data_IF_991680462216
#
_entry.id   IF_991680462216
#
_cell.length_a   1.000
_cell.length_b   1.000
_cell.length_c   1.000
_cell.angle_alpha   90.00
_cell.angle_beta   90.00
_cell.angle_gamma   90.00
#
_symmetry.space_group_name_H-M   'P 1'
#
loop_
_entity.id
_entity.type
_entity.pdbx_description
1 polymer ?
#
# COMPACT_ATOMS: atom_id res chain seq x y z
N UNK A 1 34.39 -31.24 37.45
CA UNK A 1 33.13 -31.62 37.07
C UNK A 1 32.46 -30.36 37.55
N UNK A 2 32.30 -29.72 38.24
CA UNK A 2 31.30 -28.94 38.96
C UNK A 2 31.50 -27.38 37.56
N UNK A 3 32.36 -27.18 37.40
CA UNK A 3 32.55 -25.95 36.34
C UNK A 3 32.12 -26.12 34.84
N UNK A 4 32.35 -27.61 34.96
CA UNK A 4 31.90 -27.65 33.31
C UNK A 4 30.40 -28.10 32.74
N UNK A 5 29.97 -28.23 34.17
CA UNK A 5 28.55 -27.52 33.90
C UNK A 5 28.00 -26.70 33.83
N UNK A 6 28.90 -25.82 34.75
CA UNK A 6 28.06 -24.12 35.12
C UNK A 6 28.62 -23.42 33.23
N UNK A 7 29.38 -23.85 32.96
CA UNK A 7 29.72 -23.69 31.20
C UNK A 7 28.90 -23.67 30.20
N UNK A 8 28.80 -25.17 30.61
CA UNK A 8 27.29 -25.58 29.64
C UNK A 8 25.99 -24.89 30.01
N UNK A 9 25.78 -24.97 31.33
CA UNK A 9 24.31 -23.78 31.27
C UNK A 9 24.58 -22.63 30.96
N UNK A 10 25.50 -22.05 30.68
CA UNK A 10 26.03 -20.37 30.55
C UNK A 10 25.96 -20.41 28.86
N UNK A 11 26.51 -21.42 28.21
CA UNK A 11 26.10 -21.51 26.65
C UNK A 11 24.51 -21.72 26.21
N UNK A 12 24.13 -23.08 27.35
CA UNK A 12 22.70 -23.02 26.76
C UNK A 12 22.10 -21.85 26.81
N UNK A 13 22.11 -21.12 27.78
CA UNK A 13 21.13 -19.88 28.11
C UNK A 13 21.63 -19.14 26.50
N UNK A 14 22.35 -18.98 26.17
CA UNK A 14 22.52 -17.92 24.97
C UNK A 14 22.34 -18.07 23.96
N UNK A 15 21.61 -19.93 23.47
CA UNK A 15 20.93 -20.46 22.67
C UNK A 15 19.56 -19.62 22.71
N UNK A 16 19.03 -19.49 23.77
CA UNK A 16 17.75 -19.40 24.03
C UNK A 16 17.44 -17.98 23.89
N UNK A 17 18.41 -17.00 23.27
CA UNK A 17 17.95 -15.73 23.29
C UNK A 17 18.01 -15.16 21.23
N UNK A 18 19.26 -16.51 20.91
CA UNK A 18 19.18 -16.00 19.57
C UNK A 18 18.14 -16.12 18.40
N UNK A 19 16.82 -16.73 18.93
CA UNK A 19 15.66 -16.74 18.57
C UNK A 19 14.07 -15.46 19.02
N UNK A 20 14.65 -14.29 18.29
CA UNK A 20 13.62 -13.31 18.36
C UNK A 20 13.19 -13.09 17.38
N UNK A 21 12.29 -13.96 16.51
CA UNK A 21 12.10 -13.06 15.18
C UNK A 21 12.14 -11.90 14.75
N UNK A 22 12.99 -11.16 15.00
CA UNK A 22 13.15 -10.09 13.91
C UNK A 22 11.80 -9.02 13.29
N UNK A 23 10.84 -8.85 13.96
CA UNK A 23 9.96 -7.92 13.11
C UNK A 23 10.40 -7.18 12.26
N UNK A 24 10.34 -6.93 11.16
CA UNK A 24 10.67 -5.90 10.57
C UNK A 24 9.85 -5.27 9.85
N UNK A 25 9.56 -3.54 9.91
CA UNK A 25 8.58 -2.70 9.12
C UNK A 25 8.43 -3.42 7.60
N UNK A 26 7.45 -3.18 7.36
CA UNK A 26 6.59 -3.05 6.17
C UNK A 26 7.69 -2.37 5.20
N UNK A 27 8.32 -2.63 4.00
CA UNK A 27 8.70 -1.38 3.48
C UNK A 27 7.96 -0.42 2.50
N UNK A 28 6.94 -0.11 1.97
CA UNK A 28 5.74 0.79 2.19
C UNK A 28 5.63 1.95 3.26
N UNK A 29 6.19 1.55 4.48
CA UNK A 29 5.91 2.80 5.80
C UNK A 29 7.89 2.62 5.54
N UNK A 30 8.53 3.05 4.81
CA UNK A 30 10.09 3.22 4.90
C UNK A 30 9.94 4.41 4.55
N UNK A 31 10.42 5.23 5.06
CA UNK A 31 10.20 7.10 5.28
C UNK A 31 11.61 7.39 5.12
N UNK A 32 11.82 8.62 4.35
CA UNK A 32 13.64 9.44 4.57
C UNK A 32 13.36 10.33 5.32
N UNK A 33 14.35 10.61 6.51
CA UNK A 33 14.61 12.03 7.04
C UNK A 33 14.92 13.03 6.09
N UNK A 34 14.01 14.01 6.31
CA UNK A 34 14.31 15.47 5.95
C UNK A 34 13.48 15.40 4.71
N UNK A 35 12.44 14.37 4.60
CA UNK A 35 11.33 14.64 3.65
C UNK A 35 9.86 14.90 4.23
N UNK A 36 9.33 15.83 3.66
CA UNK A 36 7.98 15.91 4.30
C UNK A 36 6.87 14.79 3.54
N UNK A 37 6.16 14.38 4.72
CA UNK A 37 5.02 13.31 4.35
C UNK A 37 3.93 13.97 4.68
N UNK A 38 2.55 13.41 4.64
CA UNK A 38 1.09 13.81 4.53
C UNK A 38 0.34 12.43 5.63
N UNK A 39 -0.42 13.16 6.83
CA UNK A 39 -1.45 12.25 7.51
C UNK A 39 -1.93 10.77 6.13
N UNK A 40 -2.12 10.16 6.69
CA UNK A 40 -3.54 9.43 5.55
C UNK A 40 -4.42 9.57 6.15
N UNK A 41 -4.57 8.69 7.63
CA UNK A 41 -5.82 8.60 8.71
C UNK A 41 -6.21 9.58 8.65
N UNK A 42 -7.60 9.56 9.07
CA UNK A 42 -8.47 10.77 9.82
C UNK A 42 -7.82 11.60 10.89
N UNK A 43 -7.57 10.80 11.70
CA UNK A 43 -6.14 11.40 12.82
C UNK A 43 -5.65 10.16 12.72
N UNK A 44 -4.10 11.19 13.36
CA UNK A 44 -2.94 10.59 13.76
C UNK A 44 -2.59 11.29 15.02
N UNK A 45 -2.55 10.31 16.55
CA UNK A 45 -1.93 10.81 17.63
C UNK A 45 -0.22 11.16 17.69
N UNK A 46 -0.17 12.52 18.34
CA UNK A 46 1.27 12.28 18.16
C UNK A 46 1.59 12.13 19.51
N UNK A 47 2.33 11.53 19.63
CA UNK A 47 2.89 10.60 21.07
C UNK A 47 4.41 11.62 21.59
N UNK A 48 4.55 11.66 23.00
CA UNK A 48 5.78 12.13 23.57
C UNK A 48 7.00 11.06 23.10
N UNK A 49 6.74 9.84 23.40
CA UNK A 49 7.39 8.70 23.31
C UNK A 49 7.07 8.07 21.93
N UNK A 50 7.78 6.66 21.21
CA UNK A 50 7.70 6.34 20.21
C UNK A 50 6.69 4.87 20.42
N UNK A 51 6.20 5.16 21.38
CA UNK A 51 4.76 4.16 21.95
C UNK A 51 3.37 4.21 21.74
N UNK A 52 2.61 3.50 21.67
CA UNK A 52 1.27 3.49 21.36
C UNK A 52 0.90 3.70 23.29
N UNK A 53 1.16 3.75 24.05
CA UNK A 53 0.66 3.90 25.39
C UNK A 53 1.02 5.29 25.85
N UNK A 54 2.34 6.07 25.40
CA UNK A 54 2.90 7.28 25.35
C UNK A 54 1.72 8.45 25.48
N UNK A 55 2.25 9.24 26.55
CA UNK A 55 1.13 10.30 26.43
C UNK A 55 0.63 11.10 24.38
N UNK A 56 0.11 11.20 24.76
CA UNK A 56 -0.66 12.26 23.44
C UNK A 56 -0.35 13.57 23.84
N UNK A 57 0.22 14.05 22.96
CA UNK A 57 1.02 15.55 23.07
C UNK A 57 -0.34 16.28 22.09
N UNK A 58 -0.78 15.75 20.64
CA UNK A 58 -1.34 16.15 20.05
C UNK A 58 -1.85 15.23 18.82
N UNK A 59 -3.29 15.83 18.06
CA UNK A 59 -3.52 14.88 16.93
C UNK A 59 -3.99 15.57 16.01
N UNK A 60 -3.42 15.56 14.15
CA UNK A 60 -3.31 15.99 13.16
C UNK A 60 -4.23 15.19 12.50
N UNK A 61 -4.62 15.64 11.92
CA UNK A 61 -5.85 15.22 10.47
C UNK A 61 -5.40 15.14 9.40
N UNK A 62 -6.25 13.95 8.32
CA UNK A 62 -5.85 13.68 7.18
C UNK A 62 -5.00 15.24 6.52
N UNK A 63 -4.27 14.87 5.72
CA UNK A 63 -3.45 15.96 4.52
C UNK A 63 -2.55 16.77 5.26
N UNK A 64 -2.53 16.92 6.77
CA UNK A 64 -1.34 17.48 7.44
C UNK A 64 -0.07 16.97 6.84
N UNK A 65 0.48 18.27 6.47
CA UNK A 65 2.13 17.65 6.41
C UNK A 65 2.71 17.70 7.68
N UNK A 66 3.61 17.10 7.69
CA UNK A 66 4.70 16.67 9.03
C UNK A 66 6.22 16.58 7.92
N UNK A 67 7.09 17.21 8.65
CA UNK A 67 8.38 16.41 8.31
C UNK A 67 9.15 15.36 9.28
N UNK A 68 9.88 14.40 8.21
CA UNK A 68 10.00 13.17 9.25
C UNK A 68 11.58 13.68 9.70
N UNK A 69 11.79 13.89 10.69
CA UNK A 69 12.95 14.02 11.65
C UNK A 69 13.63 12.59 11.97
N UNK A 70 13.79 11.63 12.24
CA UNK A 70 14.30 10.75 12.84
C UNK A 70 12.95 9.35 12.25
N UNK A 71 13.87 8.38 12.13
CA UNK A 71 13.03 6.75 12.67
C UNK A 71 14.57 6.63 13.30
N UNK A 72 12.95 5.98 13.79
CA UNK A 72 13.31 5.30 15.63
C UNK A 72 13.61 3.77 15.15
N UNK A 73 14.80 3.30 14.99
CA UNK A 73 15.44 1.95 14.84
C UNK A 73 15.85 1.47 16.02
N UNK A 74 16.07 1.49 16.93
CA UNK A 74 16.22 0.88 18.54
C UNK A 74 15.11 0.60 18.94
N UNK A 75 13.81 0.91 18.75
CA UNK A 75 12.49 0.77 19.32
C UNK A 75 11.37 -0.90 18.55
N UNK A 76 10.89 -1.53 18.96
CA UNK A 76 10.68 -2.48 18.09
C UNK A 76 9.30 -2.31 17.40
N UNK A 77 9.64 -2.46 15.92
CA UNK A 77 8.12 -2.67 15.34
C UNK A 77 6.83 -2.41 15.64
N UNK A 78 6.27 -1.52 15.44
CA UNK A 78 4.48 -1.63 16.10
C UNK A 78 3.95 -2.64 14.72
N UNK A 79 3.48 -3.77 14.95
CA UNK A 79 2.55 -4.25 14.10
C UNK A 79 0.81 -3.91 14.68
N UNK A 80 0.23 -3.32 13.81
CA UNK A 80 -1.28 -3.45 14.10
C UNK A 80 -1.99 -4.23 12.63
N UNK A 81 -2.47 -5.54 12.76
CA UNK A 81 -3.51 -6.40 11.92
C UNK A 81 -2.07 -6.48 11.31
N UNK A 82 -2.08 -6.94 9.81
CA UNK A 82 -1.05 -7.08 8.87
C UNK A 82 0.35 -5.91 8.69
N UNK A 83 0.29 -4.76 9.19
CA UNK A 83 0.77 -3.28 9.14
C UNK A 83 2.03 -3.56 10.42
N UNK A 84 2.83 -3.52 9.68
CA UNK A 84 4.37 -3.60 9.96
C UNK A 84 4.98 -2.18 10.05
N UNK A 85 5.10 -0.95 11.34
CA UNK A 85 5.98 -0.21 10.72
C UNK A 85 6.63 0.46 12.41
N UNK A 86 7.62 1.16 11.81
CA UNK A 86 8.51 2.35 12.52
C UNK A 86 7.42 3.18 13.56
N UNK A 87 8.30 3.54 14.29
CA UNK A 87 7.80 4.92 14.66
C UNK A 87 8.98 6.22 14.23
N UNK A 88 8.47 6.95 13.91
CA UNK A 88 9.14 8.43 13.51
C UNK A 88 8.99 9.92 14.44
N UNK A 89 10.05 10.19 14.55
CA UNK A 89 10.14 11.71 15.09
C UNK A 89 9.75 12.46 14.05
N UNK A 90 8.82 13.63 14.14
CA UNK A 90 8.06 14.33 13.26
C UNK A 90 8.06 15.99 13.64
N UNK A 91 8.18 16.85 12.57
CA UNK A 91 7.86 18.57 13.05
C UNK A 91 6.40 18.25 12.35
N UNK A 92 6.17 19.07 12.89
CA UNK A 92 4.76 19.84 12.29
C UNK A 92 4.15 21.24 12.81
N UNK A 93 3.66 21.99 11.82
CA UNK A 93 3.39 23.29 12.29
C UNK A 93 1.96 23.58 13.03
N UNK A 94 1.87 24.19 14.20
CA UNK A 94 1.17 24.07 15.02
C UNK A 94 0.54 25.65 15.45
N UNK A 95 0.09 26.68 15.23
CA UNK A 95 -0.13 27.92 14.97
C UNK A 95 0.73 28.18 14.28
N UNK A 96 1.83 29.84 14.64
CA UNK A 96 3.03 30.27 14.13
C UNK A 96 4.13 29.59 14.67
N UNK A 97 4.10 28.30 15.48
CA UNK A 97 5.04 27.47 15.73
C UNK A 97 5.37 26.03 15.38
N UNK A 98 6.89 25.73 15.07
CA UNK A 98 6.62 24.21 15.06
C UNK A 98 6.48 23.68 16.52
N UNK A 99 5.90 22.23 16.26
CA UNK A 99 6.00 21.05 17.59
C UNK A 99 6.63 20.09 16.86
N UNK A 100 6.75 19.42 17.66
CA UNK A 100 7.72 17.74 17.60
C UNK A 100 6.89 16.74 18.49
N UNK A 101 7.15 15.45 17.54
CA UNK A 101 6.83 14.40 18.71
C UNK A 101 6.18 12.68 18.05
N UNK A 102 6.36 11.95 18.24
CA UNK A 102 6.09 10.61 17.70
C UNK A 102 4.83 10.07 17.11
N UNK A 103 4.92 9.65 15.70
CA UNK A 103 4.29 9.19 14.84
C UNK A 103 4.40 7.46 14.73
N UNK A 104 3.26 6.60 14.39
CA UNK A 104 3.50 5.77 14.20
C UNK A 104 3.34 5.76 12.23
N UNK A 105 4.48 5.13 11.21
CA UNK A 105 4.52 5.31 10.04
C UNK A 105 3.41 4.68 9.39
N UNK A 106 2.67 3.77 9.90
CA UNK A 106 1.34 3.23 9.29
C UNK A 106 0.13 4.08 9.04
N UNK A 107 0.17 5.34 9.76
CA UNK A 107 -0.98 6.30 9.54
C UNK A 107 -0.33 7.28 8.65
N UNK A 108 1.07 7.37 8.05
CA UNK A 108 1.31 8.29 7.12
C UNK A 108 1.23 7.89 5.56
N UNK A 109 1.16 8.79 4.74
CA UNK A 109 1.01 8.48 3.25
C UNK A 109 1.79 7.45 3.16
N UNK A 110 1.56 6.27 2.18
CA UNK A 110 2.46 5.68 1.18
C UNK A 110 3.29 6.54 0.78
N UNK A 111 2.33 7.43 -0.44
CA UNK A 111 2.73 8.11 -1.56
C UNK A 111 1.17 9.44 -1.39
N UNK A 112 2.15 10.45 -2.14
CA UNK A 112 1.04 11.65 -2.19
C UNK A 112 1.36 12.00 -3.74
N UNK A 113 0.19 13.31 -4.25
CA UNK A 113 1.12 13.87 -5.29
C UNK A 113 -0.13 15.05 -5.51
N UNK A 114 0.20 16.12 -5.63
CA UNK A 114 -0.99 17.56 -6.04
C UNK A 114 -0.56 18.02 -7.40
N UNK A 115 -1.99 17.69 -7.63
CA UNK A 115 -2.51 18.87 -9.17
C UNK A 115 -3.76 19.18 -9.22
N UNK A 116 -3.58 20.67 -10.13
CA UNK A 116 -4.68 21.13 -10.15
C UNK A 116 -5.34 21.96 -8.57
N UNK A 117 -4.57 22.10 -7.67
CA UNK A 117 -5.06 22.23 -6.39
C UNK A 117 -5.56 21.38 -5.53
N UNK A 118 -5.40 19.71 -6.14
CA UNK A 118 -6.03 19.01 -5.29
C UNK A 118 -4.75 18.26 -4.73
N UNK A 119 -4.95 17.55 -3.33
CA UNK A 119 -3.35 16.74 -2.74
C UNK A 119 -4.54 15.44 -3.35
N UNK A 120 -4.09 14.26 -4.03
CA UNK A 120 -4.04 12.82 -3.75
C UNK A 120 -3.38 12.01 -2.86
N UNK A 121 -3.90 11.39 -2.23
CA UNK A 121 -3.16 10.45 -0.84
C UNK A 121 -3.46 9.16 -1.23
N UNK A 122 -2.35 8.39 -0.58
CA UNK A 122 -2.25 6.75 -0.98
C UNK A 122 -1.83 6.63 0.50
N UNK A 123 -2.72 5.55 0.93
CA UNK A 123 -2.07 4.87 2.47
C UNK A 123 -2.81 3.72 2.24
N UNK A 124 -2.62 2.47 3.59
CA UNK A 124 -3.34 1.54 4.01
C UNK A 124 -4.52 2.68 5.52
N UNK A 125 -5.46 1.80 5.04
CA UNK A 125 -6.68 2.03 5.96
C UNK A 125 -6.50 1.41 7.39
N UNK A 126 -6.80 -0.13 6.97
CA UNK A 126 -6.68 -1.63 8.15
C UNK A 126 -6.52 -2.26 7.36
N UNK A 127 -6.64 -3.63 8.30
CA UNK A 127 -6.23 -4.85 8.02
C UNK A 127 -8.22 -5.28 8.43
N UNK A 128 -8.58 -6.71 7.31
CA UNK A 128 -9.77 -6.73 7.34
C UNK A 128 -9.36 -8.76 7.45
N UNK A 129 -10.45 -9.20 8.89
CA UNK A 129 -10.23 -10.75 8.51
C UNK A 129 -11.54 -11.33 7.75
N UNK A 130 -11.45 -12.17 6.57
CA UNK A 130 -12.59 -12.54 5.46
C UNK A 130 -12.19 -14.00 5.57
N UNK A 131 -13.41 -14.77 5.34
CA UNK A 131 -13.14 -15.85 4.76
C UNK A 131 -12.68 -16.35 3.79
N UNK A 132 -11.46 -17.47 3.83
CA UNK A 132 -11.06 -18.01 2.86
C UNK A 132 -11.66 -18.46 2.22
N UNK A 133 -11.12 -18.17 0.27
CA UNK A 133 -11.91 -18.68 -0.72
C UNK A 133 -10.98 -20.17 -1.13
N UNK A 134 -9.66 -20.41 -0.35
CA UNK A 134 -9.08 -21.31 -1.27
C UNK A 134 -8.62 -22.25 -0.01
N UNK A 135 -9.26 -22.15 1.45
CA UNK A 135 -9.00 -23.17 2.39
C UNK A 135 -10.31 -22.62 3.34
N UNK A 136 -11.03 -23.86 4.09
CA UNK A 136 -11.79 -23.58 5.36
C UNK A 136 -11.07 -22.80 6.05
N UNK A 137 -10.98 -21.75 6.28
CA UNK A 137 -10.53 -21.00 7.28
C UNK A 137 -10.57 -19.33 7.15
N UNK A 138 -9.89 -18.38 7.84
CA UNK A 138 -9.60 -17.32 7.88
C UNK A 138 -8.59 -16.64 7.48
N UNK A 139 -8.43 -15.57 6.51
CA UNK A 139 -7.42 -14.73 5.65
C UNK A 139 -7.75 -13.60 6.40
N UNK A 140 -6.23 -12.80 6.52
CA UNK A 140 -6.63 -10.98 6.77
C UNK A 140 -6.17 -10.32 5.50
N UNK A 141 -6.42 -9.78 5.10
CA UNK A 141 -6.10 -8.56 3.82
C UNK A 141 -6.17 -7.12 4.37
N UNK A 142 -5.77 -6.50 3.73
CA UNK A 142 -5.16 -5.35 3.87
C UNK A 142 -5.74 -4.47 2.59
N UNK A 143 -6.33 -3.23 3.28
CA UNK A 143 -7.20 -1.95 3.10
C UNK A 143 -6.81 -0.91 2.42
N UNK A 144 -6.22 -0.88 1.13
CA UNK A 144 -5.66 0.47 1.15
C UNK A 144 -6.55 1.46 0.66
N UNK A 145 -6.50 2.81 0.32
CA UNK A 145 -7.57 3.51 0.35
C UNK A 145 -6.33 4.84 -0.69
N UNK A 146 -7.39 5.51 -1.75
CA UNK A 146 -7.14 6.72 -1.75
C UNK A 146 -8.12 7.89 -1.68
N UNK A 147 -7.68 9.01 -1.23
CA UNK A 147 -8.12 10.09 -0.87
C UNK A 147 -8.03 11.20 -2.01
N UNK A 148 -9.08 12.20 -2.31
CA UNK A 148 -8.62 13.33 -2.90
C UNK A 148 -9.44 14.25 -2.02
N UNK A 149 -8.53 15.44 -2.05
CA UNK A 149 -8.49 16.79 -0.50
C UNK A 149 -8.43 18.17 -1.29
N UNK A 150 -9.22 19.02 -1.25
CA UNK A 150 -8.98 20.73 -1.64
C UNK A 150 -8.34 20.93 -0.58
N UNK A 151 -7.14 21.23 0.03
CA UNK A 151 -6.71 22.25 1.74
C UNK A 151 -7.10 20.94 2.26
N UNK A 152 -7.73 21.05 3.81
CA UNK A 152 -8.26 19.83 4.37
C UNK A 152 -9.54 19.68 4.09
N UNK A 153 -10.22 19.75 3.21
CA UNK A 153 -11.53 19.26 3.19
C UNK A 153 -11.21 17.78 1.89
N UNK A 154 -12.07 16.84 2.50
CA UNK A 154 -12.02 15.16 1.51
C UNK A 154 -13.26 15.80 0.77
N UNK A 155 -12.87 15.42 -0.35
CA UNK A 155 -13.77 15.48 -1.76
C UNK A 155 -14.41 14.37 -2.05
N UNK A 156 -13.06 13.39 -2.07
CA UNK A 156 -14.04 11.78 -2.33
C UNK A 156 -13.05 10.63 -1.82
N UNK A 157 -13.53 9.39 -1.52
CA UNK A 157 -12.49 8.08 -1.29
C UNK A 157 -12.90 6.93 -1.97
N UNK A 158 -11.51 6.24 -2.25
CA UNK A 158 -11.98 4.57 -2.98
C UNK A 158 -10.88 4.20 -1.92
N UNK A 159 -11.58 2.51 -1.74
CA UNK A 159 -10.71 1.48 -1.08
C UNK A 159 -10.73 0.34 -1.94
N UNK A 160 -9.47 -0.29 -1.90
CA UNK A 160 -8.84 -1.59 -2.54
C UNK A 160 -8.25 -2.60 -1.82
N UNK A 161 -8.42 -3.72 -2.12
CA UNK A 161 -7.58 -4.84 -1.64
C UNK A 161 -6.22 -4.33 -1.73
N UNK A 162 -5.27 -5.17 -0.98
CA UNK A 162 -3.78 -5.05 -1.52
C UNK A 162 -3.20 -6.19 -0.87
N UNK A 163 -3.80 -7.22 -0.54
CA UNK A 163 -3.39 -8.75 -0.41
C UNK A 163 -3.19 -8.53 0.89
N UNK A 164 -2.11 -9.79 1.71
CA UNK A 164 -1.92 -9.82 2.80
C UNK A 164 -0.64 -9.12 3.51
N UNK A 165 0.23 -9.19 4.15
CA UNK A 165 1.14 -8.37 4.98
C UNK A 165 2.59 -8.45 3.59
N UNK A 166 2.62 -9.62 3.42
CA UNK A 166 3.94 -10.04 2.35
C UNK A 166 3.77 -9.34 0.76
N UNK A 167 2.98 -8.60 0.81
CA UNK A 167 2.61 -8.07 0.13
C UNK A 167 2.88 -6.25 -0.23
N UNK A 168 3.33 -5.85 1.14
CA UNK A 168 3.38 -4.48 1.56
C UNK A 168 5.11 -3.91 1.28
N UNK A 169 5.86 -5.23 0.81
CA UNK A 169 7.35 -4.81 0.70
C UNK A 169 7.49 -3.34 0.12
N UNK A 170 6.80 -3.17 -1.17
CA UNK A 170 6.93 -2.07 -1.99
C UNK A 170 5.65 -1.28 -2.75
N UNK A 171 5.56 -0.59 -3.26
CA UNK A 171 4.69 0.28 -3.44
C UNK A 171 4.43 1.91 -4.37
N UNK A 172 4.21 2.10 -5.19
CA UNK A 172 4.27 3.42 -5.99
C UNK A 172 2.85 3.46 -6.11
N UNK A 173 2.58 5.49 -6.46
CA UNK A 173 1.24 6.16 -6.70
C UNK A 173 1.77 6.91 -7.70
N UNK A 174 1.32 6.90 -9.10
CA UNK A 174 1.62 8.11 -10.10
C UNK A 174 0.44 8.28 -10.33
N UNK A 175 0.51 10.01 -11.49
CA UNK A 175 -0.32 10.42 -11.90
C UNK A 175 -0.52 10.16 -13.25
N UNK A 176 -1.01 9.73 -13.62
CA UNK A 176 -1.07 9.31 -15.52
C UNK A 176 -2.15 10.47 -16.26
N UNK A 177 -2.03 10.51 -17.37
CA UNK A 177 -3.10 11.16 -18.57
C UNK A 177 -4.94 10.96 -18.48
N UNK A 178 -5.36 11.18 -18.90
CA UNK A 178 -6.98 10.84 -19.02
C UNK A 178 -6.91 9.52 -20.39
N UNK A 179 -6.00 9.10 -20.50
CA UNK A 179 -6.08 7.97 -21.49
C UNK A 179 -7.07 8.61 -22.70
N UNK A 180 -7.22 9.56 -22.86
CA UNK A 180 -8.57 10.30 -23.82
C UNK A 180 -9.93 9.20 -23.96
N UNK A 181 -10.09 8.89 -22.36
CA UNK A 181 -11.49 8.71 -21.77
C UNK A 181 -12.14 9.74 -21.73
N UNK A 182 -13.53 10.08 -22.49
CA UNK A 182 -14.60 10.95 -21.87
C UNK A 182 -14.63 11.46 -20.95
N UNK A 183 -14.48 13.21 -20.46
CA UNK A 183 -14.44 13.28 -19.14
C UNK A 183 -14.04 13.11 -17.91
N UNK A 184 -12.84 12.76 -18.32
CA UNK A 184 -11.81 12.26 -17.57
C UNK A 184 -10.42 13.39 -17.69
N UNK A 185 -10.21 13.76 -16.33
CA UNK A 185 -9.50 14.66 -16.06
C UNK A 185 -7.88 14.27 -15.75
N UNK A 186 -7.81 13.38 -14.66
CA UNK A 186 -6.30 12.38 -15.04
C UNK A 186 -6.48 11.41 -14.18
N UNK A 187 -6.18 10.39 -14.77
CA UNK A 187 -5.73 8.86 -13.74
C UNK A 187 -4.83 8.74 -12.71
N UNK A 188 -5.21 8.10 -11.56
CA UNK A 188 -4.31 7.66 -10.33
C UNK A 188 -4.06 6.27 -10.62
N UNK A 189 -2.76 6.14 -10.31
CA UNK A 189 -2.02 4.34 -10.45
C UNK A 189 -1.47 4.23 -8.91
N UNK A 190 -2.33 3.86 -8.11
CA UNK A 190 -1.92 2.94 -6.83
C UNK A 190 -1.01 1.50 -7.15
N UNK A 191 -0.39 1.14 -7.37
CA UNK A 191 0.83 -0.24 -7.30
C UNK A 191 1.17 -0.87 -5.62
N UNK A 192 0.88 -2.15 -5.31
CA UNK A 192 1.52 -2.76 -4.11
C UNK A 192 1.85 -3.75 -4.73
N UNK A 193 3.09 -4.20 -4.08
CA UNK A 193 3.36 -5.81 -4.33
C UNK A 193 4.74 -6.09 -3.25
N UNK A 194 4.49 -7.50 -3.24
CA UNK A 194 5.63 -7.90 -2.62
C UNK A 194 7.77 -8.09 -2.71
N UNK A 195 7.36 -7.65 -4.02
CA UNK A 195 8.46 -7.78 -5.06
C UNK A 195 9.48 -8.85 -4.81
N UNK A 196 9.01 -10.35 -4.97
CA UNK A 196 9.67 -11.80 -4.36
C UNK A 196 8.65 -12.80 -5.70
N UNK A 197 9.27 -13.62 -5.92
CA UNK A 197 8.45 -14.29 -6.68
C UNK A 197 7.18 -15.63 -5.96
N UNK A 198 6.34 -15.68 -7.02
CA UNK A 198 5.12 -16.03 -6.09
C UNK A 198 4.13 -15.48 -5.66
N UNK A 199 5.25 -13.91 -4.93
CA UNK A 199 3.97 -12.82 -4.65
C UNK A 199 3.34 -12.02 -5.40
N UNK A 200 1.99 -11.39 -5.15
CA UNK A 200 1.24 -10.91 -6.18
C UNK A 200 1.34 -9.11 -5.55
N UNK A 201 1.37 -8.40 -7.17
CA UNK A 201 1.43 -7.44 -7.44
C UNK A 201 -0.55 -6.69 -7.59
N UNK A 202 -0.43 -6.00 -6.52
CA UNK A 202 -2.27 -5.10 -7.37
C UNK A 202 -1.54 -3.69 -7.55
N UNK A 203 -2.55 -3.64 -8.77
CA UNK A 203 -3.03 -2.27 -9.38
C UNK A 203 -3.88 -1.94 -9.49
N UNK A 204 -4.05 -0.51 -8.96
CA UNK A 204 -5.73 -0.18 -8.83
C UNK A 204 -5.40 1.37 -9.74
N UNK A 205 -6.42 1.34 -10.70
CA UNK A 205 -6.63 2.37 -12.11
C UNK A 205 -7.74 3.30 -11.31
N UNK A 206 -7.37 4.31 -10.69
CA UNK A 206 -8.28 5.14 -10.09
C UNK A 206 -8.75 6.34 -11.40
N UNK A 207 -10.25 6.82 -12.02
CA UNK A 207 -10.32 7.65 -12.88
C UNK A 207 -10.72 9.16 -11.78
N UNK A 208 -10.23 10.02 -12.49
CA UNK A 208 -10.83 11.56 -11.80
C UNK A 208 -11.17 12.54 -12.05
N UNK A 209 -12.38 12.64 -12.15
CA UNK A 209 -13.61 13.92 -12.75
C UNK A 209 -14.01 14.37 -12.01
N UNK A 210 -14.66 15.24 -12.00
CA UNK A 210 -15.50 16.40 -11.54
C UNK A 210 -15.66 16.13 -9.95
N UNK A 211 -13.93 16.16 -9.17
CA UNK A 211 -13.95 16.33 -7.95
C UNK A 211 -14.40 14.80 -7.61
N UNK A 212 -14.51 13.26 -8.31
CA UNK A 212 -15.04 12.12 -7.98
C UNK A 212 -13.77 11.10 -8.37
N UNK A 213 -13.75 10.52 -7.18
CA UNK A 213 -12.41 9.23 -7.89
C UNK A 213 -13.89 7.92 -8.30
N UNK A 214 -13.53 7.25 -9.07
CA UNK A 214 -13.87 6.24 -9.86
C UNK A 214 -12.70 4.94 -9.55
N UNK A 215 -12.81 4.14 -9.02
CA UNK A 215 -12.30 2.82 -9.17
C UNK A 215 -12.53 1.78 -9.82
N UNK A 216 -11.27 1.43 -10.86
CA UNK A 216 -11.59 0.59 -11.88
C UNK A 216 -11.45 -0.72 -11.36
N UNK A 217 -11.76 -1.73 -12.05
CA UNK A 217 -11.42 -3.48 -11.49
C UNK A 217 -9.96 -3.11 -11.45
N UNK A 218 -9.43 -4.07 -9.86
CA UNK A 218 -8.11 -3.94 -9.54
C UNK A 218 -7.52 -5.26 -10.50
N UNK A 219 -6.29 -5.21 -11.11
CA UNK A 219 -5.59 -5.91 -11.61
C UNK A 219 -4.99 -6.43 -10.61
N UNK A 220 -4.34 -8.09 -11.02
CA UNK A 220 -3.24 -8.50 -10.22
C UNK A 220 -2.65 -8.74 -10.93
N UNK A 221 -1.16 -9.08 -10.31
CA UNK A 221 -0.03 -9.71 -11.37
C UNK A 221 0.77 -11.04 -10.42
N UNK A 222 1.40 -11.72 -10.65
CA UNK A 222 1.90 -12.65 -10.10
C UNK A 222 2.74 -14.11 -10.80
N UNK A 223 3.85 -13.74 -10.71
CA UNK A 223 4.84 -14.61 -11.73
C UNK A 223 5.69 -15.63 -10.88
N UNK A 224 6.18 -17.20 -11.33
CA UNK A 224 6.66 -18.07 -10.52
C UNK A 224 8.26 -18.51 -11.41
N UNK A 225 9.67 -17.76 -11.78
CA UNK A 225 10.97 -18.12 -12.04
C UNK A 225 10.67 -18.82 -13.46
N UNK A 226 10.03 -18.52 -14.34
CA UNK A 226 9.49 -19.10 -15.61
C UNK A 226 8.30 -20.34 -15.45
N UNK A 227 7.99 -20.69 -14.53
CA UNK A 227 7.22 -21.73 -14.38
C UNK A 227 5.89 -21.54 -14.61
N UNK A 228 5.65 -20.25 -14.00
CA UNK A 228 4.14 -19.88 -13.67
C UNK A 228 4.21 -18.20 -14.05
N UNK A 229 2.47 -17.47 -14.64
CA UNK A 229 3.15 -16.19 -14.68
C UNK A 229 1.35 -16.16 -15.07
N UNK A 230 0.57 -15.18 -13.91
CA UNK A 230 -0.55 -14.61 -14.42
C UNK A 230 -0.11 -13.13 -14.11
N UNK A 231 -0.84 -12.45 -15.77
CA UNK A 231 -0.80 -10.72 -16.06
C UNK A 231 -1.99 -10.62 -16.77
N UNK A 232 -2.21 -9.05 -15.88
CA UNK A 232 -3.35 -8.33 -16.00
C UNK A 232 -3.24 -7.06 -16.20
N UNK A 233 -3.70 -6.25 -17.51
CA UNK A 233 -3.41 -5.12 -17.76
C UNK A 233 -4.89 -4.86 -18.28
N UNK A 234 -4.43 -3.09 -18.89
CA UNK A 234 -5.68 -2.27 -19.34
C UNK A 234 -4.67 -1.81 -20.64
N UNK A 235 -5.79 -1.82 -21.61
CA UNK A 235 -5.63 -1.15 -22.53
C UNK A 235 -6.33 -0.44 -23.19
N UNK A 236 -5.86 1.05 -22.88
CA UNK A 236 -7.01 2.49 -22.71
C UNK A 236 -6.74 2.81 -24.21
N UNK A 237 -8.13 3.88 -24.47
CA UNK A 237 -8.19 4.24 -25.88
C UNK A 237 -6.75 5.05 -26.76
N UNK A 238 -6.16 5.47 -25.76
CA UNK A 238 -4.74 6.39 -26.66
C UNK A 238 -3.63 4.85 -26.66
N UNK A 239 -4.11 3.42 -25.89
CA UNK A 239 -2.59 2.67 -26.20
C UNK A 239 -2.71 1.93 -27.83
N UNK A 240 -2.13 0.82 -28.12
CA UNK A 240 -1.96 0.00 -29.20
C UNK A 240 -3.27 -0.93 -29.23
N UNK A 241 -4.31 -0.75 -30.08
CA UNK A 241 -5.58 -1.69 -30.09
C UNK A 241 -6.36 -1.12 -29.00
N UNK A 242 -6.61 0.24 -28.43
CA UNK A 242 -7.54 0.82 -27.44
C UNK A 242 -8.13 1.09 -28.64
N UNK A 243 -9.65 1.04 -28.39
CA UNK A 243 -11.13 1.65 -28.91
C UNK A 243 -11.53 3.02 -28.02
N UNK A 244 -11.58 4.00 -28.61
CA UNK A 244 -12.68 5.27 -28.21
C UNK A 244 -13.77 4.86 -26.92
N UNK A 245 -13.60 5.60 -25.99
CA UNK A 245 -14.98 5.31 -24.83
C UNK A 245 -14.59 4.41 -24.08
N UNK A 246 -14.05 3.36 -23.97
CA UNK A 246 -13.95 1.93 -23.19
C UNK A 246 -12.44 1.82 -22.77
N UNK A 247 -12.10 0.96 -22.04
CA UNK A 247 -10.85 0.39 -21.62
C UNK A 247 -10.90 -1.51 -21.49
N UNK A 248 -10.44 -2.08 -21.88
CA UNK A 248 -10.00 -3.31 -21.94
C UNK A 248 -8.90 -3.69 -21.27
N UNK A 249 -10.23 -4.74 -20.45
CA UNK A 249 -8.83 -5.61 -19.85
C UNK A 249 -8.68 -6.64 -20.54
N UNK A 250 -7.25 -7.12 -20.11
CA UNK A 250 -6.47 -8.12 -20.64
C UNK A 250 -5.86 -9.13 -19.57
N UNK A 251 -6.11 -10.53 -19.68
CA UNK A 251 -5.58 -11.20 -18.78
C UNK A 251 -5.10 -12.20 -19.70
N UNK A 252 -3.32 -12.72 -19.40
CA UNK A 252 -2.33 -14.09 -19.48
C UNK A 252 -1.86 -14.81 -18.89
N UNK A 253 -2.03 -15.51 -18.90
CA UNK A 253 -1.94 -16.73 -17.76
C UNK A 253 -1.19 -18.34 -18.73
N UNK A 254 0.40 -18.37 -18.15
CA UNK A 254 1.59 -19.20 -18.24
C UNK A 254 1.37 -20.28 -17.45
N UNK A 255 1.57 -21.78 -17.65
CA UNK A 255 2.12 -22.47 -16.69
C UNK A 255 2.49 -23.50 -17.70
N UNK A 256 3.88 -24.07 -16.89
CA UNK A 256 5.01 -25.24 -17.73
C UNK A 256 4.11 -26.63 -17.31
N UNK A 257 4.23 -27.36 -18.04
CA UNK A 257 3.85 -29.00 -17.12
C UNK A 257 5.32 -30.03 -17.58
N UNK A 258 4.81 -30.93 -16.51
CA UNK A 258 6.37 -31.75 -16.56
C UNK A 258 7.33 -31.74 -17.51
N UNK A 259 7.00 -31.71 -18.74
CA UNK A 259 7.67 -31.61 -19.80
C UNK A 259 8.22 -30.30 -20.31
N UNK A 260 7.74 -29.48 -19.87
CA UNK A 260 8.70 -28.35 -19.72
C UNK A 260 8.06 -27.33 -21.08
N UNK A 261 5.96 -28.08 -21.18
CA UNK A 261 5.69 -27.25 -22.10
C UNK A 261 4.99 -26.29 -21.83
N UNK A 262 4.67 -25.30 -22.28
CA UNK A 262 4.05 -23.91 -22.13
C UNK A 262 2.80 -24.35 -22.37
N UNK A 263 1.54 -23.88 -21.50
CA UNK A 263 -0.12 -24.05 -21.36
C UNK A 263 0.05 -22.41 -21.38
N UNK A 264 -0.82 -21.52 -22.24
CA UNK A 264 -1.09 -20.28 -22.16
C UNK A 264 -2.87 -20.37 -22.09
N UNK A 265 -3.41 -19.38 -21.38
CA UNK A 265 -4.72 -18.75 -21.60
C UNK A 265 -4.83 -17.66 -21.45
N UNK A 266 -6.17 -16.92 -22.10
CA UNK A 266 -6.20 -15.66 -22.80
C UNK A 266 -7.42 -15.40 -22.07
N UNK A 267 -7.77 -13.75 -21.64
CA UNK A 267 -9.36 -13.48 -21.66
C UNK A 267 -9.07 -12.12 -21.87
N UNK A 268 -10.23 -11.48 -21.97
CA UNK A 268 -10.41 -10.24 -22.12
C UNK A 268 -12.02 -9.85 -21.60
N UNK A 269 -11.99 -8.73 -20.98
CA UNK A 269 -13.22 -8.16 -20.94
C UNK A 269 -13.05 -6.15 -21.00
N UNK A 270 -14.13 -6.30 -22.32
CA UNK A 270 -14.41 -4.57 -22.83
C UNK A 270 -15.63 -3.88 -21.52
N UNK A 271 -14.82 -2.53 -21.46
CA UNK A 271 -15.69 -1.77 -20.53
C UNK A 271 -15.63 -0.67 -20.95
N UNK A 272 -17.55 -0.71 -21.32
CA UNK A 272 -17.97 0.62 -21.80
C UNK A 272 -18.00 1.93 -20.94
N UNK A 273 -17.16 3.04 -21.39
CA UNK A 273 -16.91 4.11 -20.59
C UNK A 273 -18.22 5.46 -21.64
N UNK A 274 -19.26 5.86 -20.71
CA UNK A 274 -20.31 6.63 -20.74
C UNK A 274 -20.30 8.29 -20.37
N UNK A 275 -18.64 8.29 -20.23
CA UNK A 275 -18.38 10.22 -19.68
C UNK A 275 -18.51 9.93 -18.14
N UNK A 276 -19.29 9.26 -17.33
CA UNK A 276 -19.15 9.35 -16.05
C UNK A 276 -19.62 7.85 -15.56
N UNK A 277 -19.66 7.02 -15.81
CA UNK A 277 -19.50 5.37 -15.04
C UNK A 277 -18.98 4.39 -16.34
N UNK A 278 -18.74 3.13 -15.76
CA UNK A 278 -18.29 2.32 -16.78
C UNK A 278 -19.67 0.76 -16.32
N UNK A 279 -19.70 0.13 -17.63
CA UNK A 279 -20.03 -1.04 -17.84
C UNK A 279 -19.52 -2.31 -18.63
N UNK A 280 -19.45 -3.48 -17.79
CA UNK A 280 -19.05 -4.63 -18.97
C UNK A 280 -19.98 -4.45 -19.92
N UNK A 281 -19.39 -4.91 -21.22
CA UNK A 281 -20.11 -5.16 -22.37
C UNK A 281 -20.89 -6.71 -22.50
#
# INVERSE_FOLDING_TARGET
MKTLWTALLLLTLQFFAAQENEVYADGIFGFEENKAQKIFTDWTRVRKEPNANSPILDSLQTNQQVMILKKEETVPVLQLGERKANWYKVSYQKGDGASEGYVWGGNLCVGYRNKNGYDFLFGLSKTTTQKSKDFDGFEKQNIAGVKVMEGNNLLDEVYFNTGRGEELSYATFNIESNHKLQNVELTLKALVSGEACGIASYDQYILFKDKKLIALPQLMNVGDADVFYHSEVYVFPNDKGGVPNTFIFKMEEMEKDDKDREKKKHSSKIYLWNGSSYKLK
#
